data_IF_152233095290
#
_entry.id   IF_152233095290
#
_cell.length_a   1.000
_cell.length_b   1.000
_cell.length_c   1.000
_cell.angle_alpha   90.00
_cell.angle_beta   90.00
_cell.angle_gamma   90.00
#
_symmetry.space_group_name_H-M   'P 1'
#
loop_
_entity.id
_entity.type
_entity.pdbx_description
1 polymer ?
#
# COMPACT_ATOMS: atom_id res chain seq x y z
N UNK A 1 -43.11 -71.86 -27.69
CA UNK A 1 -41.82 -71.42 -28.13
C UNK A 1 -40.73 -70.94 -27.25
N UNK A 2 -40.02 -71.64 -27.12
CA UNK A 2 -38.21 -71.93 -26.23
C UNK A 2 -38.51 -70.86 -25.26
N UNK A 3 -38.40 -70.92 -24.15
CA UNK A 3 -37.75 -70.92 -23.12
C UNK A 3 -36.51 -70.43 -22.46
N UNK A 4 -35.64 -70.97 -23.32
CA UNK A 4 -34.45 -71.25 -23.34
C UNK A 4 -33.35 -69.99 -24.11
N UNK A 5 -34.47 -69.39 -24.70
CA UNK A 5 -33.64 -67.67 -24.93
C UNK A 5 -33.40 -67.02 -24.29
N UNK A 6 -33.73 -66.75 -23.55
CA UNK A 6 -34.61 -65.57 -22.12
C UNK A 6 -33.40 -65.95 -21.22
N UNK A 7 -32.84 -66.90 -20.77
CA UNK A 7 -31.66 -67.21 -19.88
C UNK A 7 -30.25 -67.23 -19.99
N UNK A 8 -30.17 -67.22 -22.04
CA UNK A 8 -28.73 -66.94 -22.41
C UNK A 8 -28.32 -65.27 -22.35
N UNK A 9 -29.23 -64.41 -22.25
CA UNK A 9 -29.33 -63.02 -22.97
C UNK A 9 -29.27 -62.21 -20.70
N UNK A 10 -29.53 -63.03 -19.85
CA UNK A 10 -29.17 -62.34 -19.08
C UNK A 10 -28.28 -62.54 -18.07
N UNK A 11 -26.84 -63.67 -18.47
CA UNK A 11 -25.93 -64.13 -18.48
C UNK A 11 -24.87 -63.19 -18.51
N UNK A 12 -25.15 -62.50 -19.70
CA UNK A 12 -24.02 -61.98 -20.61
C UNK A 12 -23.86 -60.17 -20.39
N UNK A 13 -24.54 -59.82 -18.98
CA UNK A 13 -24.43 -58.81 -18.54
C UNK A 13 -24.09 -58.44 -16.94
N UNK A 14 -23.15 -59.94 -16.48
CA UNK A 14 -22.52 -60.00 -15.38
C UNK A 14 -20.90 -59.32 -15.52
N UNK A 15 -20.65 -59.27 -17.06
CA UNK A 15 -18.69 -58.96 -16.93
C UNK A 15 -19.04 -57.30 -17.00
N UNK A 16 -17.99 -57.22 -15.82
CA UNK A 16 -17.12 -55.95 -16.27
C UNK A 16 -17.37 -54.77 -15.80
N UNK A 17 -18.65 -54.44 -14.44
CA UNK A 17 -17.72 -53.33 -13.77
C UNK A 17 -16.45 -52.89 -13.40
N UNK A 18 -15.05 -52.66 -13.95
CA UNK A 18 -14.49 -52.94 -13.15
C UNK A 18 -14.56 -51.26 -12.55
N UNK A 19 -14.75 -51.56 -11.28
CA UNK A 19 -14.60 -50.42 -10.59
C UNK A 19 -13.32 -50.15 -10.26
N UNK A 20 -12.91 -48.95 -11.40
CA UNK A 20 -12.06 -48.20 -10.97
C UNK A 20 -12.19 -47.18 -9.67
N UNK A 21 -11.42 -47.66 -8.51
CA UNK A 21 -11.56 -47.14 -7.92
C UNK A 21 -10.66 -45.68 -7.66
N UNK A 22 -11.33 -45.03 -8.03
CA UNK A 22 -10.88 -43.75 -7.55
C UNK A 22 -9.35 -43.88 -6.24
N UNK A 23 -8.73 -43.47 -6.95
CA UNK A 23 -7.46 -43.38 -5.56
C UNK A 23 -8.21 -41.98 -5.18
N UNK A 24 -8.75 -42.08 -4.04
CA UNK A 24 -8.92 -40.86 -2.86
C UNK A 24 -7.75 -40.41 -2.13
N UNK A 25 -6.52 -39.84 -2.92
CA UNK A 25 -5.74 -39.28 -2.68
C UNK A 25 -6.25 -37.94 -1.87
N UNK A 26 -6.82 -37.21 -0.75
CA UNK A 26 -7.16 -36.50 -0.58
C UNK A 26 -6.26 -34.92 -1.07
N UNK A 27 -4.78 -35.48 -0.65
CA UNK A 27 -3.94 -34.49 -1.54
C UNK A 27 -2.22 -35.12 -1.61
N UNK A 28 -1.14 -34.35 -2.46
CA UNK A 28 -0.13 -35.42 -2.12
C UNK A 28 0.66 -34.47 -1.78
N UNK A 29 2.00 -35.20 -0.53
CA UNK A 29 2.85 -34.80 0.30
C UNK A 29 4.12 -34.67 -1.23
N UNK A 30 4.51 -33.73 -1.12
CA UNK A 30 5.90 -32.73 -2.09
C UNK A 30 7.22 -33.40 -1.20
N UNK A 31 6.64 -32.82 0.01
CA UNK A 31 7.72 -32.48 0.47
C UNK A 31 7.21 -32.89 1.92
N UNK A 32 8.56 -33.20 3.18
CA UNK A 32 8.20 -33.22 4.70
C UNK A 32 9.79 -32.51 5.24
N UNK A 33 9.61 -31.81 5.97
CA UNK A 33 10.74 -31.12 6.60
C UNK A 33 10.28 -30.97 7.84
N UNK A 34 11.15 -31.29 8.61
CA UNK A 34 10.63 -32.29 10.04
C UNK A 34 9.37 -33.03 10.51
N UNK A 35 8.74 -32.65 11.19
CA UNK A 35 7.47 -33.24 11.08
C UNK A 35 6.07 -32.52 10.45
N UNK A 36 6.13 -31.57 9.60
CA UNK A 36 5.67 -31.24 8.38
C UNK A 36 5.74 -31.62 7.72
N UNK A 37 4.22 -31.89 6.88
CA UNK A 37 4.66 -31.97 5.11
C UNK A 37 3.71 -31.32 4.76
N UNK A 38 4.62 -30.95 3.05
CA UNK A 38 4.08 -29.96 2.32
C UNK A 38 3.77 -29.87 1.45
N UNK A 39 2.46 -30.36 0.71
CA UNK A 39 1.11 -30.55 0.39
C UNK A 39 0.93 -29.92 -1.41
N UNK A 40 0.69 -30.77 -2.31
CA UNK A 40 0.60 -30.17 -3.46
C UNK A 40 -0.48 -28.91 -3.71
N UNK A 41 -1.49 -29.21 -2.68
CA UNK A 41 -2.44 -28.48 -2.56
C UNK A 41 -1.75 -27.06 -2.19
N UNK A 42 -0.60 -26.62 -1.62
CA UNK A 42 -0.02 -25.61 -0.71
C UNK A 42 1.01 -25.19 -1.69
N UNK A 43 1.31 -25.60 -2.58
CA UNK A 43 2.12 -25.75 -3.89
C UNK A 43 1.50 -24.87 -4.83
N UNK A 44 0.02 -25.35 -5.15
CA UNK A 44 -0.51 -24.14 -5.94
C UNK A 44 -1.12 -23.47 -5.93
N UNK A 45 -1.52 -23.01 -4.29
CA UNK A 45 -2.06 -22.39 -3.68
C UNK A 45 -1.12 -20.58 -3.73
N UNK A 46 0.44 -20.92 -3.33
CA UNK A 46 1.34 -19.91 -3.31
C UNK A 46 1.56 -19.94 -5.06
N UNK A 47 1.66 -20.77 -6.14
CA UNK A 47 1.84 -20.59 -7.58
C UNK A 47 0.77 -19.94 -8.14
N UNK A 48 0.00 -19.85 -7.56
CA UNK A 48 -1.71 -18.84 -7.94
C UNK A 48 -1.52 -17.58 -7.20
N UNK A 49 -0.97 -17.59 -6.03
CA UNK A 49 -0.58 -16.54 -5.99
C UNK A 49 0.11 -15.45 -6.24
N UNK A 50 1.05 -16.24 -6.15
CA UNK A 50 2.65 -15.76 -6.89
C UNK A 50 2.23 -15.06 -8.43
N UNK A 51 1.18 -16.06 -9.48
CA UNK A 51 1.14 -15.19 -10.83
C UNK A 51 0.00 -14.37 -10.53
N UNK A 52 -1.08 -13.80 -9.42
CA UNK A 52 -1.92 -12.86 -9.28
C UNK A 52 -0.64 -11.68 -9.18
N UNK A 53 0.31 -11.54 -7.84
CA UNK A 53 0.60 -10.74 -8.13
C UNK A 53 2.18 -9.98 -8.92
N UNK A 54 1.45 -10.86 -9.89
CA UNK A 54 2.83 -10.32 -11.09
C UNK A 54 4.60 -11.15 -10.99
N UNK A 55 4.54 -12.00 -10.27
CA UNK A 55 5.88 -12.76 -9.49
C UNK A 55 6.70 -13.17 -10.53
N UNK A 56 7.67 -13.07 -10.95
CA UNK A 56 8.42 -13.92 -11.76
C UNK A 56 9.22 -14.85 -11.17
N UNK A 57 9.27 -16.01 -11.41
CA UNK A 57 9.91 -16.82 -10.51
C UNK A 57 11.71 -17.01 -11.70
N UNK A 58 12.51 -17.52 -10.76
CA UNK A 58 14.11 -17.72 -11.01
C UNK A 58 14.22 -18.99 -11.35
N UNK A 59 13.49 -19.76 -11.96
CA UNK A 59 13.43 -21.56 -12.33
C UNK A 59 11.98 -21.53 -12.63
N UNK A 60 11.96 -23.27 -12.24
CA UNK A 60 10.71 -23.59 -12.66
C UNK A 60 10.02 -23.84 -11.59
N UNK A 61 8.86 -23.08 -11.57
CA UNK A 61 8.11 -22.80 -10.19
C UNK A 61 7.84 -24.19 -9.27
N UNK A 62 7.44 -24.97 -9.65
CA UNK A 62 7.62 -26.67 -9.28
C UNK A 62 8.35 -27.26 -8.78
N UNK A 63 10.03 -26.20 -8.85
CA UNK A 63 10.99 -26.63 -7.63
C UNK A 63 10.67 -25.40 -6.99
N UNK A 64 11.19 -24.35 -7.14
CA UNK A 64 11.52 -23.19 -6.60
C UNK A 64 10.39 -22.67 -5.31
N UNK A 65 8.72 -22.92 -5.55
CA UNK A 65 7.90 -22.93 -4.52
C UNK A 65 7.89 -23.94 -3.23
N UNK A 66 8.10 -24.87 -3.53
CA UNK A 66 8.68 -25.98 -2.23
C UNK A 66 9.78 -25.44 -1.78
N UNK A 67 10.54 -24.91 -2.12
CA UNK A 67 12.29 -24.49 -1.26
C UNK A 67 11.33 -23.68 -0.77
N UNK A 68 10.64 -22.45 -1.16
CA UNK A 68 10.52 -21.56 -0.36
C UNK A 68 9.42 -21.75 0.35
N UNK A 69 8.69 -22.63 0.60
CA UNK A 69 7.83 -23.20 1.80
C UNK A 69 8.78 -23.95 2.64
N UNK A 70 9.60 -24.56 2.46
CA UNK A 70 10.50 -25.66 2.95
C UNK A 70 10.92 -24.23 4.21
N UNK A 71 11.40 -23.75 3.61
CA UNK A 71 12.32 -22.43 4.13
C UNK A 71 11.52 -21.77 5.53
N UNK A 72 10.33 -21.37 4.70
CA UNK A 72 9.40 -21.11 5.58
C UNK A 72 9.06 -21.81 6.72
N UNK A 73 8.81 -23.04 6.68
CA UNK A 73 8.54 -23.86 7.90
C UNK A 73 10.06 -24.29 8.55
N UNK A 74 10.73 -24.24 8.33
CA UNK A 74 12.12 -23.98 8.97
C UNK A 74 12.92 -23.11 10.08
N UNK A 75 11.89 -21.95 9.66
CA UNK A 75 11.83 -20.34 10.38
C UNK A 75 10.63 -20.51 11.20
N UNK A 76 9.16 -21.12 10.99
CA UNK A 76 8.49 -21.23 12.11
C UNK A 76 8.92 -22.50 12.99
N UNK A 77 9.52 -23.73 12.88
CA UNK A 77 9.86 -24.22 13.61
C UNK A 77 11.03 -23.84 14.68
N UNK A 78 11.88 -23.21 13.87
CA UNK A 78 12.63 -22.53 15.48
C UNK A 78 12.04 -20.96 16.18
N UNK A 79 11.05 -20.38 15.50
CA UNK A 79 9.99 -19.54 15.96
C UNK A 79 9.36 -20.28 16.88
N UNK A 80 8.93 -21.78 16.83
CA UNK A 80 7.88 -22.16 18.08
C UNK A 80 9.25 -22.37 19.35
N UNK A 81 10.53 -22.77 18.82
CA UNK A 81 11.36 -23.35 19.90
C UNK A 81 12.18 -21.71 20.83
N UNK A 82 12.06 -20.91 20.22
CA UNK A 82 11.74 -19.41 20.34
C UNK A 82 10.96 -18.72 21.21
N UNK A 83 9.62 -19.53 21.23
CA UNK A 83 8.91 -18.91 22.11
C UNK A 83 8.25 -17.67 21.53
N UNK A 84 8.49 -17.54 19.55
CA UNK A 84 7.89 -15.96 19.33
C UNK A 84 6.77 -15.88 18.84
N UNK A 85 5.96 -15.29 19.38
CA UNK A 85 4.76 -14.68 19.37
C UNK A 85 4.32 -13.47 19.18
N UNK A 86 3.12 -13.47 18.22
CA UNK A 86 2.67 -12.32 17.73
C UNK A 86 1.31 -11.89 18.41
N UNK A 87 0.93 -10.55 18.05
CA UNK A 87 -0.69 -10.20 18.70
C UNK A 87 -1.42 -10.27 17.86
N UNK A 88 -2.79 -11.17 18.37
CA UNK A 88 -4.29 -10.68 17.96
C UNK A 88 -4.00 -9.42 16.74
N UNK A 89 -4.10 -8.03 17.25
CA UNK A 89 -3.97 -7.18 16.96
C UNK A 89 -3.11 -7.12 15.33
N UNK A 90 -1.53 -7.49 15.60
CA UNK A 90 -1.12 -7.32 14.41
C UNK A 90 -1.39 -8.31 13.44
N UNK A 91 -2.17 -9.71 13.80
CA UNK A 91 -2.58 -10.35 12.87
C UNK A 91 -4.03 -10.14 12.17
N UNK A 92 -4.74 -8.85 12.75
CA UNK A 92 -5.66 -8.52 12.32
C UNK A 92 -5.25 -7.49 11.16
N UNK A 93 -4.51 -6.76 11.73
CA UNK A 93 -4.04 -5.49 10.87
C UNK A 93 -3.24 -6.17 9.58
N UNK A 94 -2.31 -7.03 9.47
CA UNK A 94 -2.04 -7.73 9.07
C UNK A 94 -2.86 -8.32 7.62
N UNK A 95 -3.67 -8.64 7.99
CA UNK A 95 -5.16 -9.55 7.55
C UNK A 95 -5.68 -8.36 6.82
N UNK A 96 -6.17 -6.83 7.32
CA UNK A 96 -6.54 -5.86 6.90
C UNK A 96 -5.85 -5.46 5.47
N UNK A 97 -4.01 -5.40 5.97
CA UNK A 97 -3.61 -5.12 4.39
C UNK A 97 -3.80 -5.98 3.38
N UNK A 98 -3.35 -7.30 3.71
CA UNK A 98 -3.58 -8.14 2.26
C UNK A 98 -4.80 -8.11 1.41
N UNK A 99 -6.24 -7.64 2.96
CA UNK A 99 -7.53 -7.48 1.78
C UNK A 99 -7.71 -6.33 1.18
N UNK A 100 -7.08 -5.83 1.67
CA UNK A 100 -7.28 -4.08 1.18
C UNK A 100 -6.00 -4.29 -0.46
N UNK A 101 -4.96 -4.99 -0.33
CA UNK A 101 -4.29 -5.18 -1.75
C UNK A 101 -5.21 -6.17 -2.39
N UNK A 102 -6.11 -6.91 -1.86
CA UNK A 102 -6.86 -8.16 -2.92
C UNK A 102 -7.99 -7.34 -3.56
N UNK A 103 -8.71 -6.52 -2.91
CA UNK A 103 -9.32 -5.34 -3.44
C UNK A 103 -8.76 -4.52 -4.18
N UNK A 104 -7.85 -3.88 -4.07
CA UNK A 104 -7.52 -2.70 -5.05
C UNK A 104 -6.79 -3.47 -6.17
N UNK A 105 -6.00 -4.61 -6.44
CA UNK A 105 -5.91 -5.48 -7.81
C UNK A 105 -7.23 -6.02 -8.55
N UNK A 106 -7.92 -6.39 -7.45
CA UNK A 106 -9.31 -6.95 -8.30
C UNK A 106 -9.98 -6.21 -8.75
N UNK A 107 -9.82 -5.26 -8.17
CA UNK A 107 -10.93 -3.94 -8.38
C UNK A 107 -12.25 -3.28 -7.63
N UNK A 108 -13.16 -4.71 -7.08
CA UNK A 108 -14.02 -4.39 -5.71
C UNK A 108 -13.89 -5.60 -5.24
N UNK A 109 -14.59 -5.04 -4.08
CA UNK A 109 -14.83 -6.13 -2.88
C UNK A 109 -15.81 -7.24 -3.33
N UNK A 110 -16.88 -7.44 -4.26
CA UNK A 110 -17.70 -8.11 -4.81
C UNK A 110 -17.07 -8.69 -5.56
N UNK A 111 -15.83 -8.51 -6.22
CA UNK A 111 -15.18 -9.06 -7.39
C UNK A 111 -14.45 -10.24 -6.91
N UNK A 112 -13.70 -9.62 -5.50
CA UNK A 112 -12.90 -10.51 -4.64
C UNK A 112 -13.73 -11.43 -3.78
N UNK A 113 -14.93 -11.53 -3.65
CA UNK A 113 -15.75 -12.68 -3.02
C UNK A 113 -16.33 -12.77 -4.22
N UNK A 114 -16.54 -13.01 -5.37
CA UNK A 114 -17.20 -13.56 -6.37
C UNK A 114 -16.10 -14.00 -6.99
N UNK A 115 -14.83 -13.74 -7.03
CA UNK A 115 -13.53 -14.35 -7.23
C UNK A 115 -12.90 -15.67 -6.12
N UNK A 116 -13.00 -15.09 -5.12
CA UNK A 116 -12.34 -16.44 -4.48
C UNK A 116 -14.01 -17.09 -3.70
N UNK A 117 -15.03 -17.21 -4.66
CA UNK A 117 -16.43 -17.96 -4.18
C UNK A 117 -16.31 -17.69 -2.70
N UNK A 118 -15.95 -16.72 -1.86
CA UNK A 118 -15.94 -16.52 -0.60
C UNK A 118 -16.62 -15.43 -0.24
N UNK A 119 -17.10 -15.12 1.03
CA UNK A 119 -17.72 -13.59 1.67
C UNK A 119 -16.29 -13.16 2.21
N UNK A 120 -15.99 -11.67 2.35
CA UNK A 120 -15.24 -11.28 2.54
C UNK A 120 -14.52 -11.42 4.36
N UNK A 121 -15.75 -12.01 5.35
CA UNK A 121 -15.17 -12.47 6.09
C UNK A 121 -14.86 -13.92 6.08
N UNK A 122 -14.98 -14.41 5.32
CA UNK A 122 -14.43 -16.11 4.99
C UNK A 122 -13.04 -15.75 4.46
N UNK A 123 -13.14 -14.59 3.54
CA UNK A 123 -11.53 -14.62 2.87
C UNK A 123 -10.31 -14.18 4.18
N UNK A 124 -11.11 -13.29 4.97
CA UNK A 124 -10.38 -12.61 5.94
C UNK A 124 -10.09 -13.57 6.88
N UNK A 125 -10.93 -14.88 7.49
CA UNK A 125 -10.14 -16.15 8.69
C UNK A 125 -9.53 -16.92 7.56
N UNK A 126 -9.86 -17.10 6.41
CA UNK A 126 -8.51 -18.23 5.59
C UNK A 126 -7.24 -17.28 5.47
N UNK A 127 -7.45 -15.57 5.13
CA UNK A 127 -6.06 -15.18 5.49
C UNK A 127 -5.04 -15.20 6.99
N UNK A 128 -6.08 -15.35 8.23
CA UNK A 128 -5.07 -15.44 9.44
C UNK A 128 -4.52 -16.05 10.07
N UNK A 129 -4.20 -17.14 9.35
CA UNK A 129 -3.47 -17.81 10.06
C UNK A 129 -1.74 -17.89 9.16
N UNK A 130 -2.07 -17.72 7.46
CA UNK A 130 -0.48 -17.05 6.64
C UNK A 130 -0.61 -15.93 7.34
N UNK A 131 -1.28 -14.95 7.73
CA UNK A 131 -0.57 -13.54 8.44
C UNK A 131 0.36 -13.74 9.74
N UNK A 132 -0.15 -14.56 10.61
CA UNK A 132 0.21 -15.15 11.81
C UNK A 132 1.36 -15.77 11.38
N UNK A 133 1.50 -16.79 10.89
CA UNK A 133 2.64 -17.19 10.28
C UNK A 133 3.96 -16.92 9.75
N UNK A 134 3.17 -15.64 9.17
CA UNK A 134 4.00 -14.60 8.20
C UNK A 134 4.81 -13.77 8.95
N UNK A 135 4.25 -13.21 10.05
CA UNK A 135 4.63 -12.37 10.97
C UNK A 135 5.54 -12.99 12.10
N UNK A 136 5.36 -14.39 11.89
CA UNK A 136 6.24 -15.49 13.12
C UNK A 136 7.74 -15.24 12.59
N UNK A 137 7.90 -15.55 11.01
CA UNK A 137 8.72 -15.82 10.33
C UNK A 137 9.73 -14.52 10.27
N UNK A 138 9.32 -13.36 9.74
CA UNK A 138 9.34 -12.31 10.03
C UNK A 138 10.47 -11.81 11.39
N UNK A 139 9.55 -11.74 12.59
CA UNK A 139 10.11 -11.86 13.53
C UNK A 139 11.66 -12.83 14.01
N UNK A 140 11.41 -14.19 13.26
CA UNK A 140 12.69 -14.90 13.83
C UNK A 140 13.69 -14.40 13.05
N UNK A 141 13.15 -14.07 11.66
CA UNK A 141 14.57 -13.36 10.73
C UNK A 141 15.01 -12.17 11.10
N UNK A 142 14.27 -11.55 11.35
CA UNK A 142 14.52 -10.42 12.01
C UNK A 142 15.49 -10.31 13.54
N UNK A 143 15.43 -11.32 14.76
CA UNK A 143 15.68 -11.95 15.59
C UNK A 143 17.02 -11.94 15.04
N UNK A 144 17.25 -13.12 14.45
CA UNK A 144 18.53 -13.52 13.98
C UNK A 144 19.48 -12.60 13.03
N UNK A 145 18.81 -11.60 12.45
CA UNK A 145 19.85 -10.41 11.51
C UNK A 145 19.86 -9.50 12.49
N UNK A 146 19.02 -9.09 13.40
CA UNK A 146 18.90 -7.38 13.75
C UNK A 146 20.07 -6.95 15.07
N UNK A 147 21.17 -7.48 15.15
CA UNK A 147 22.27 -7.77 16.23
C UNK A 147 23.08 -7.28 15.67
N UNK A 148 23.06 -7.15 13.76
CA UNK A 148 24.30 -7.40 13.00
C UNK A 148 24.60 -5.93 12.67
N UNK A 149 25.84 -5.52 12.85
CA UNK A 149 26.08 -3.96 13.05
C UNK A 149 27.53 -4.26 11.71
N UNK A 150 28.03 -3.27 11.09
CA UNK A 150 28.41 -2.28 9.58
C UNK A 150 29.60 -1.94 10.41
N UNK A 151 30.91 -2.10 10.50
CA UNK A 151 31.82 -1.00 11.03
C UNK A 151 32.11 -0.31 9.60
N UNK A 152 32.98 1.14 9.53
CA UNK A 152 33.54 1.48 8.14
C UNK A 152 34.69 1.08 7.71
N UNK A 153 34.81 0.21 8.72
CA UNK A 153 36.24 -0.59 7.86
C UNK A 153 35.61 -1.57 6.87
N UNK A 154 34.54 -2.37 7.39
CA UNK A 154 34.12 -3.11 6.60
C UNK A 154 33.39 -2.68 5.06
N UNK A 155 32.98 -1.48 5.53
CA UNK A 155 32.26 -0.67 4.30
C UNK A 155 33.21 -0.43 3.06
N UNK A 156 34.37 0.17 3.76
CA UNK A 156 36.23 0.31 3.14
C UNK A 156 36.19 -0.86 2.69
N UNK A 157 36.72 -1.84 2.55
CA UNK A 157 36.86 -2.94 2.50
C UNK A 157 35.99 -3.49 1.52
N UNK A 158 34.68 -3.46 1.12
CA UNK A 158 33.78 -4.12 0.59
C UNK A 158 33.69 -3.46 -0.49
N UNK A 159 34.16 -2.00 -0.66
CA UNK A 159 33.68 -1.06 -1.94
C UNK A 159 35.52 -1.24 -2.52
N UNK A 160 36.24 -1.16 -1.86
CA UNK A 160 37.88 -1.11 -2.20
C UNK A 160 37.86 -2.18 -3.51
N UNK A 161 38.01 -3.22 -3.32
CA UNK A 161 38.02 -4.42 -4.35
C UNK A 161 36.86 -4.60 -5.14
N UNK A 162 35.77 -3.87 -5.33
CA UNK A 162 35.07 -3.82 -6.31
C UNK A 162 35.46 -3.75 -7.82
N UNK A 163 34.73 -3.83 -9.08
CA UNK A 163 35.26 -3.32 -10.21
C UNK A 163 34.67 -2.05 -10.54
N UNK A 164 34.78 -1.00 -11.05
CA UNK A 164 34.07 0.49 -10.96
C UNK A 164 32.90 0.20 -11.49
N UNK A 165 32.27 -0.80 -12.31
CA UNK A 165 30.93 -0.83 -12.87
C UNK A 165 30.09 -2.12 -11.40
N UNK A 166 31.20 -2.14 -10.79
CA UNK A 166 30.00 -2.60 -9.78
C UNK A 166 29.81 -2.07 -8.33
N UNK A 167 30.25 -0.42 -8.43
CA UNK A 167 30.29 0.55 -7.85
C UNK A 167 28.66 1.21 -7.92
N UNK A 168 27.82 0.69 -6.61
CA UNK A 168 26.49 1.88 -7.45
C UNK A 168 26.26 2.96 -7.91
N UNK A 169 25.45 3.03 -8.70
CA UNK A 169 24.74 4.69 -8.98
C UNK A 169 24.26 5.28 -8.14
N UNK A 170 24.57 6.92 -7.51
CA UNK A 170 23.39 7.45 -6.47
C UNK A 170 22.54 8.28 -7.66
N UNK A 171 21.52 8.38 -7.97
CA UNK A 171 20.62 8.88 -8.90
C UNK A 171 20.82 11.00 -7.82
N UNK A 172 20.59 11.79 -9.38
CA UNK A 172 20.66 13.14 -8.44
C UNK A 172 19.71 12.93 -7.80
N UNK A 173 19.80 13.83 -6.41
CA UNK A 173 18.99 13.91 -5.48
C UNK A 173 18.79 15.64 -5.61
N UNK A 174 17.41 15.97 -4.52
CA UNK A 174 17.63 17.45 -4.77
C UNK A 174 16.73 17.67 -3.20
N UNK A 175 16.98 18.62 -2.43
CA UNK A 175 15.88 19.37 -1.29
C UNK A 175 15.31 20.60 -1.96
N UNK A 176 13.73 20.41 -1.64
CA UNK A 176 12.92 21.81 -2.52
C UNK A 176 12.30 22.37 -1.62
N UNK A 177 12.41 23.41 -1.14
CA UNK A 177 11.37 23.87 -0.26
C UNK A 177 10.42 24.49 -1.16
N UNK A 178 8.77 24.65 -0.37
CA UNK A 178 6.92 25.05 -0.82
C UNK A 178 6.72 26.37 -0.14
N UNK A 179 6.14 26.95 -0.98
CA UNK A 179 5.11 28.08 -0.09
C UNK A 179 4.04 27.48 -1.23
N UNK A 180 2.93 27.45 -0.42
CA UNK A 180 1.73 27.09 -0.69
C UNK A 180 -0.15 28.61 -0.47
N UNK A 181 -0.45 28.65 -1.52
CA UNK A 181 -1.59 29.74 -0.91
C UNK A 181 -2.37 28.74 -1.76
N UNK A 182 -3.58 28.94 -1.40
CA UNK A 182 -5.19 28.37 -1.87
C UNK A 182 -5.97 29.34 -2.42
N UNK A 183 -6.57 29.21 -3.59
CA UNK A 183 -7.05 30.34 -4.22
C UNK A 183 -8.36 30.25 -3.35
N UNK A 184 -8.70 31.90 -3.61
CA UNK A 184 -9.75 32.22 -3.08
C UNK A 184 -10.98 31.76 -3.77
N UNK A 185 -11.67 31.26 -3.05
CA UNK A 185 -13.04 30.63 -3.87
C UNK A 185 -14.27 31.45 -3.49
N UNK A 186 -15.03 31.32 -4.48
CA UNK A 186 -16.21 32.99 -4.62
C UNK A 186 -16.83 32.73 -3.41
N UNK A 187 -17.81 33.04 -2.94
CA UNK A 187 -19.04 32.33 -2.00
C UNK A 187 -19.95 31.36 -2.64
N UNK A 188 -19.90 31.91 -3.94
CA UNK A 188 -21.45 32.10 -5.02
C UNK A 188 -20.81 30.01 -5.21
N UNK A 189 -19.62 29.79 -5.75
CA UNK A 189 -18.99 28.31 -5.64
C UNK A 189 -19.25 27.77 -4.41
N UNK A 190 -19.06 27.80 -3.45
CA UNK A 190 -19.70 27.43 -2.01
C UNK A 190 -21.19 26.93 -1.90
N UNK A 191 -21.67 28.17 -2.48
CA UNK A 191 -22.98 27.69 -1.92
C UNK A 191 -23.52 27.02 -2.90
N UNK A 192 -23.75 26.60 -4.00
CA UNK A 192 -23.85 25.91 -5.53
C UNK A 192 -23.48 24.53 -4.77
N UNK A 193 -22.12 24.35 -4.41
CA UNK A 193 -21.54 23.06 -3.77
C UNK A 193 -22.94 22.66 -2.31
N UNK A 194 -23.38 23.11 -1.64
CA UNK A 194 -24.32 23.23 -0.56
C UNK A 194 -25.48 22.93 -0.93
N UNK A 195 -25.92 23.58 -1.94
CA UNK A 195 -27.19 23.87 -2.18
C UNK A 195 -27.28 22.26 -3.16
N UNK A 196 -26.20 21.73 -3.84
CA UNK A 196 -26.38 20.47 -4.74
C UNK A 196 -26.24 19.60 -3.42
N UNK A 197 -25.42 19.68 -2.27
CA UNK A 197 -25.24 18.37 -1.04
C UNK A 197 -26.90 18.50 -0.30
N UNK A 198 -27.57 19.66 -0.42
CA UNK A 198 -29.00 19.75 0.43
C UNK A 198 -29.82 18.94 -0.44
N UNK A 199 -29.71 19.09 -1.81
CA UNK A 199 -30.77 18.47 -2.93
C UNK A 199 -30.96 16.71 -3.10
N UNK A 200 -29.19 16.87 -2.50
CA UNK A 200 -29.25 15.32 -2.40
C UNK A 200 -29.05 14.68 -1.12
N UNK A 201 -29.55 15.44 -0.30
CA UNK A 201 -29.60 14.90 0.93
C UNK A 201 -31.45 14.41 1.03
N UNK A 202 -32.19 16.01 0.50
CA UNK A 202 -33.69 15.35 0.16
C UNK A 202 -34.22 14.77 -0.68
N UNK A 203 -33.29 13.97 -1.63
CA UNK A 203 -33.32 12.66 -2.60
C UNK A 203 -33.22 11.62 -2.17
N UNK A 204 -32.65 11.43 -0.99
CA UNK A 204 -32.35 9.98 -0.52
C UNK A 204 -33.14 10.18 0.70
N UNK A 205 -33.93 11.43 1.58
CA UNK A 205 -35.07 11.38 2.50
C UNK A 205 -36.02 10.80 1.77
N UNK A 206 -36.60 11.58 0.27
CA UNK A 206 -37.46 10.85 -0.56
C UNK A 206 -37.62 8.99 -0.72
N UNK A 207 -36.42 8.76 -0.49
CA UNK A 207 -35.87 7.07 -1.07
C UNK A 207 -34.96 6.88 -1.97
N UNK A 208 -34.58 7.97 -2.12
CA UNK A 208 -33.35 7.17 -3.20
C UNK A 208 -32.46 6.78 -2.60
N UNK A 209 -31.50 6.12 -3.53
CA UNK A 209 -30.34 5.42 -2.94
C UNK A 209 -28.91 6.47 -2.52
N UNK A 210 -28.31 6.37 -1.71
CA UNK A 210 -27.22 6.92 -1.08
C UNK A 210 -26.13 6.95 -2.05
N UNK A 211 -26.05 5.30 -2.18
CA UNK A 211 -24.71 4.78 -2.63
C UNK A 211 -24.88 5.06 -4.16
N UNK A 212 -26.06 5.34 -5.16
CA UNK A 212 -26.39 5.66 -6.10
C UNK A 212 -25.53 6.99 -6.37
N UNK A 213 -26.08 8.25 -5.69
CA UNK A 213 -26.14 9.15 -5.82
C UNK A 213 -24.32 9.87 -5.60
N UNK A 214 -23.50 8.80 -4.91
CA UNK A 214 -22.43 8.93 -4.81
C UNK A 214 -21.68 8.50 -5.32
N UNK A 215 -21.74 7.32 -6.46
CA UNK A 215 -21.55 7.26 -7.34
C UNK A 215 -21.76 7.58 -8.56
N UNK A 216 -22.51 8.52 -8.73
CA UNK A 216 -22.80 9.54 -10.07
C UNK A 216 -21.86 11.20 -9.45
N UNK A 217 -21.91 11.51 -8.17
CA UNK A 217 -21.32 12.90 -8.03
C UNK A 217 -20.71 13.22 -7.31
N UNK A 218 -20.41 11.70 -6.43
CA UNK A 218 -18.95 12.43 -5.50
C UNK A 218 -17.85 12.41 -6.06
N UNK A 219 -17.06 13.39 -5.50
CA UNK A 219 -15.69 14.14 -5.85
C UNK A 219 -14.50 12.78 -5.17
N UNK A 220 -15.03 12.60 -4.67
CA UNK A 220 -13.94 10.85 -3.90
C UNK A 220 -14.28 9.36 -4.54
N UNK A 221 -13.45 9.94 -5.91
CA UNK A 221 -13.33 8.64 -6.75
C UNK A 221 -13.21 7.16 -6.06
N UNK A 222 -12.33 7.42 -5.12
CA UNK A 222 -11.65 6.22 -4.27
C UNK A 222 -13.28 5.69 -3.74
N UNK A 223 -13.96 6.27 -3.07
CA UNK A 223 -15.08 5.80 -1.85
C UNK A 223 -16.68 5.52 -3.33
N UNK A 224 -16.28 6.73 -4.28
CA UNK A 224 -17.79 6.92 -5.29
C UNK A 224 -17.82 5.42 -6.17
N UNK A 225 -16.79 4.88 -6.08
CA UNK A 225 -17.24 3.52 -6.54
C UNK A 225 -17.73 2.45 -6.17
N UNK A 226 -18.00 2.55 -4.62
CA UNK A 226 -18.35 1.71 -3.68
C UNK A 226 -19.26 2.24 -3.50
N UNK A 227 -20.52 3.44 -4.29
CA UNK A 227 -21.14 3.80 -3.77
C UNK A 227 -21.24 4.79 -2.16
N UNK A 228 -19.57 5.35 -1.96
CA UNK A 228 -19.51 6.54 -1.10
C UNK A 228 -18.89 5.72 0.25
N UNK A 229 -18.95 4.27 -0.02
CA UNK A 229 -18.81 3.51 1.47
C UNK A 229 -17.05 3.81 1.81
N UNK A 230 -16.69 3.53 3.26
CA UNK A 230 -15.82 3.75 3.93
C UNK A 230 -15.61 2.27 4.76
N UNK A 231 -14.04 1.54 4.62
CA UNK A 231 -14.11 0.71 5.57
C UNK A 231 -14.70 1.04 6.97
N UNK A 232 -14.41 0.23 8.42
CA UNK A 232 -14.42 0.80 9.54
C UNK A 232 -13.05 0.88 9.86
N UNK A 233 -13.45 2.15 10.29
CA UNK A 233 -12.61 3.45 10.44
C UNK A 233 -12.58 4.07 11.82
N UNK A 234 -10.85 3.99 12.65
CA UNK A 234 -11.16 4.50 13.78
C UNK A 234 -11.59 6.15 13.62
N UNK A 235 -12.05 6.89 14.82
CA UNK A 235 -11.86 8.53 15.16
C UNK A 235 -10.31 9.02 14.57
N UNK A 236 -9.36 8.38 14.76
CA UNK A 236 -7.73 9.09 14.87
C UNK A 236 -7.75 9.28 13.21
N UNK A 237 -8.50 8.40 12.65
CA UNK A 237 -7.57 7.91 11.02
C UNK A 237 -8.90 9.03 9.91
N UNK A 238 -9.40 10.01 10.55
CA UNK A 238 -10.17 10.47 10.08
C UNK A 238 -10.56 12.27 10.19
N UNK A 239 -10.84 12.55 8.72
CA UNK A 239 -10.61 14.95 9.25
C UNK A 239 -11.45 14.69 10.91
N UNK A 240 -11.13 15.71 11.38
CA UNK A 240 -11.89 16.07 12.90
C UNK A 240 -12.56 16.33 12.68
N UNK A 241 -13.05 16.92 11.44
CA UNK A 241 -14.84 17.92 11.43
C UNK A 241 -15.58 16.36 10.73
N UNK A 242 -15.35 15.77 10.28
CA UNK A 242 -15.86 14.73 9.24
C UNK A 242 -16.12 13.77 10.74
N UNK A 243 -15.08 13.09 11.35
CA UNK A 243 -15.19 12.27 12.48
C UNK A 243 -15.96 12.70 13.37
N UNK A 244 -16.63 13.50 14.04
CA UNK A 244 -17.36 14.19 15.01
C UNK A 244 -18.25 14.87 14.75
N UNK A 245 -18.73 14.37 13.49
CA UNK A 245 -19.59 14.23 12.42
C UNK A 245 -20.59 12.73 12.51
N UNK A 246 -19.66 12.28 11.97
CA UNK A 246 -19.89 10.63 11.62
C UNK A 246 -19.85 9.90 12.93
N UNK A 247 -19.49 10.03 13.91
CA UNK A 247 -19.27 9.41 15.03
C UNK A 247 -20.15 9.72 15.85
N UNK A 248 -20.87 11.04 16.06
CA UNK A 248 -22.30 11.03 16.47
C UNK A 248 -23.56 11.25 15.62
N UNK A 249 -23.52 10.48 14.51
CA UNK A 249 -24.51 9.48 14.00
C UNK A 249 -24.93 8.51 14.75
N UNK A 250 -26.82 8.23 15.00
CA UNK A 250 -26.82 7.30 15.42
C UNK A 250 -27.89 6.52 14.73
N UNK A 251 -28.39 7.20 13.82
CA UNK A 251 -29.56 6.80 12.85
C UNK A 251 -29.17 6.36 11.34
N UNK A 252 -28.87 5.19 10.97
CA UNK A 252 -28.75 4.68 9.70
C UNK A 252 -29.40 5.38 8.56
N UNK A 253 -30.65 5.55 9.03
CA UNK A 253 -31.62 5.55 7.59
C UNK A 253 -31.29 7.85 7.29
N UNK A 254 -30.85 8.05 8.24
CA UNK A 254 -30.67 9.70 8.29
C UNK A 254 -28.81 9.87 7.37
N UNK A 255 -29.37 10.94 7.10
CA UNK A 255 -27.98 11.60 6.41
C UNK A 255 -27.60 12.74 7.37
N UNK A 256 -26.47 12.97 7.35
CA UNK A 256 -25.83 13.93 8.40
C UNK A 256 -26.19 15.62 8.17
N UNK A 257 -26.05 16.45 8.57
CA UNK A 257 -26.17 17.78 8.52
C UNK A 257 -24.38 17.78 7.19
N UNK A 258 -24.57 19.17 6.87
CA UNK A 258 -23.22 19.42 5.94
C UNK A 258 -22.23 19.24 6.55
N UNK A 259 -21.06 18.75 6.13
CA UNK A 259 -19.55 19.00 7.10
C UNK A 259 -18.51 19.15 6.33
N UNK A 260 -17.81 20.52 6.65
CA UNK A 260 -16.78 20.77 5.23
C UNK A 260 -15.43 20.36 6.14
N UNK A 261 -14.98 19.71 5.93
CA UNK A 261 -13.19 19.18 5.82
C UNK A 261 -11.98 19.98 5.32
N UNK A 262 -10.97 19.75 5.37
CA UNK A 262 -9.45 20.04 4.63
C UNK A 262 -10.17 19.59 2.98
N UNK A 263 -11.19 18.34 2.54
CA UNK A 263 -11.06 17.85 1.50
C UNK A 263 -12.32 18.80 0.59
N UNK A 264 -12.97 19.07 1.39
CA UNK A 264 -14.37 19.86 0.53
C UNK A 264 -15.44 19.32 1.33
N UNK A 265 -16.56 19.77 0.87
CA UNK A 265 -17.84 19.23 1.65
C UNK A 265 -18.44 17.61 1.73
N UNK A 266 -18.92 18.01 2.78
CA UNK A 266 -19.66 16.43 2.92
C UNK A 266 -21.16 16.31 3.43
N UNK A 267 -21.35 15.55 2.97
CA UNK A 267 -23.05 14.36 3.76
C UNK A 267 -22.53 13.36 4.39
N UNK A 268 -22.98 12.39 5.10
CA UNK A 268 -22.42 11.42 5.66
C UNK A 268 -23.69 10.26 6.18
N UNK A 269 -23.73 9.47 5.79
CA UNK A 269 -24.67 8.28 6.41
C UNK A 269 -23.89 7.46 6.96
N UNK A 270 -24.69 6.84 8.01
CA UNK A 270 -23.79 5.97 8.92
C UNK A 270 -24.06 4.55 8.41
N UNK A 271 -23.47 3.51 8.55
CA UNK A 271 -23.86 2.01 8.33
C UNK A 271 -24.36 1.17 9.29
N UNK A 272 -22.92 0.85 10.17
CA UNK A 272 -22.50 0.19 11.45
C UNK A 272 -21.50 0.98 12.29
N UNK A 273 -21.95 0.99 13.32
CA UNK A 273 -20.78 0.91 14.63
C UNK A 273 -20.29 -0.01 15.10
N UNK A 274 -19.16 -0.12 15.51
CA UNK A 274 -18.51 -1.95 16.08
C UNK A 274 -17.42 -0.81 17.18
N UNK A 275 -17.72 -0.87 18.56
CA UNK A 275 -16.71 -0.40 19.73
C UNK A 275 -16.42 0.90 19.21
N UNK A 276 -15.09 1.47 18.78
CA UNK A 276 -14.37 2.67 18.51
C UNK A 276 -14.19 3.16 17.36
N UNK A 277 -14.61 2.08 16.32
CA UNK A 277 -14.60 2.23 14.97
C UNK A 277 -16.24 2.13 15.06
N UNK A 278 -16.46 2.88 13.55
CA UNK A 278 -17.37 3.41 13.04
C UNK A 278 -17.42 3.29 10.42
N UNK A 279 -18.38 2.56 10.33
CA UNK A 279 -18.51 2.31 8.85
C UNK A 279 -19.46 3.12 8.42
N UNK A 280 -19.03 4.06 7.49
CA UNK A 280 -19.84 5.11 6.94
C UNK A 280 -19.84 4.91 5.01
N UNK A 281 -20.75 5.59 4.30
CA UNK A 281 -20.90 6.43 3.63
C UNK A 281 -21.05 7.72 3.74
N UNK A 282 -20.26 8.39 2.48
CA UNK A 282 -19.97 9.77 2.38
C UNK A 282 -20.35 9.91 1.00
N UNK A 283 -20.77 11.26 0.63
CA UNK A 283 -20.71 12.15 -1.04
C UNK A 283 -19.79 13.32 -0.25
N UNK A 284 -18.87 12.95 -1.26
CA UNK A 284 -18.06 14.67 -0.93
C UNK A 284 -18.46 15.59 -2.57
N UNK A 285 -18.31 16.93 -2.15
CA UNK A 285 -18.65 17.91 -3.35
C UNK A 285 -17.51 19.09 -3.12
N UNK A 286 -16.50 19.36 -3.73
CA UNK A 286 -15.95 20.14 -4.23
C UNK A 286 -16.20 21.45 -4.52
N UNK A 287 -15.83 22.69 -4.28
CA UNK A 287 -16.28 23.88 -5.41
C UNK A 287 -15.47 23.84 -5.91
N UNK A 288 -15.76 24.50 -7.03
CA UNK A 288 -15.09 24.69 -8.62
C UNK A 288 -13.72 26.52 -8.46
N UNK A 289 -13.03 25.77 -8.88
CA UNK A 289 -11.69 27.27 -8.31
C UNK A 289 -12.07 27.94 -9.80
N UNK A 290 -12.50 29.01 -9.92
CA UNK A 290 -12.28 29.75 -11.15
C UNK A 290 -11.36 30.11 -11.61
N UNK A 291 -10.79 30.30 -13.05
CA UNK A 291 -9.56 30.87 -13.43
C UNK A 291 -8.82 32.46 -13.00
N UNK A 292 -9.57 32.96 -13.06
CA UNK A 292 -9.21 34.45 -12.78
C UNK A 292 -8.67 34.20 -10.61
N UNK A 293 -9.50 32.95 -9.92
CA UNK A 293 -9.18 32.86 -8.49
C UNK A 293 -7.67 32.68 -8.64
N UNK A 294 -7.28 31.19 -9.52
CA UNK A 294 -5.85 30.82 -9.68
C UNK A 294 -4.80 32.35 -10.05
N UNK A 295 -5.22 32.63 -10.84
CA UNK A 295 -3.80 34.18 -11.55
C UNK A 295 -3.82 34.41 -10.65
N UNK A 296 -5.20 35.08 -9.28
CA UNK A 296 -4.69 36.14 -8.37
C UNK A 296 -4.13 35.50 -7.45
N UNK A 297 -4.12 34.17 -6.90
CA UNK A 297 -3.48 33.31 -6.15
C UNK A 297 -1.91 33.28 -6.61
N UNK A 298 -1.46 32.98 -7.75
CA UNK A 298 -0.48 33.00 -8.58
C UNK A 298 0.91 34.65 -8.69
N UNK A 299 -0.10 35.55 -8.92
CA UNK A 299 0.17 36.57 -8.87
C UNK A 299 0.92 37.12 -7.22
N UNK A 300 -0.38 36.76 -6.54
CA UNK A 300 0.20 36.87 -4.84
C UNK A 300 1.55 35.91 -4.79
N UNK A 301 1.68 34.89 -5.00
CA UNK A 301 2.98 34.43 -4.84
C UNK A 301 4.07 34.85 -5.92
N UNK A 302 3.92 35.18 -6.66
CA UNK A 302 5.21 36.03 -7.83
C UNK A 302 5.37 37.23 -6.78
N UNK A 303 4.19 37.64 -6.38
CA UNK A 303 5.09 39.40 -5.32
C UNK A 303 5.79 38.63 -3.87
N UNK A 304 5.29 37.41 -3.68
CA UNK A 304 5.94 37.02 -2.64
C UNK A 304 7.59 36.76 -3.11
N UNK A 305 7.57 35.73 -4.30
CA UNK A 305 8.84 35.38 -4.77
C UNK A 305 9.92 36.96 -5.06
N UNK A 306 9.42 37.98 -5.17
CA UNK A 306 9.90 39.19 -5.76
C UNK A 306 10.15 39.51 -4.70
N UNK A 307 9.56 40.03 -3.61
CA UNK A 307 9.66 40.68 -2.28
C UNK A 307 11.14 38.98 -2.12
N UNK A 308 10.97 38.43 -2.05
CA UNK A 308 12.15 37.28 -1.50
C UNK A 308 13.44 37.74 -2.44
N UNK A 309 13.22 37.54 -3.50
CA UNK A 309 14.68 37.62 -4.07
C UNK A 309 15.09 39.67 -3.86
N UNK A 310 14.21 40.39 -3.81
CA UNK A 310 15.01 41.86 -3.51
C UNK A 310 15.38 41.80 -1.84
N UNK A 311 15.19 40.58 -1.03
CA UNK A 311 15.88 40.59 0.27
C UNK A 311 15.22 41.37 1.55
N UNK A 312 13.56 41.42 1.39
CA UNK A 312 13.10 42.01 2.21
C UNK A 312 12.56 40.51 3.23
N UNK A 313 12.65 39.96 3.05
CA UNK A 313 13.10 38.54 3.73
C UNK A 313 13.39 36.90 3.22
N UNK A 314 13.70 36.04 4.05
CA UNK A 314 13.87 34.57 3.16
C UNK A 314 13.00 34.24 2.91
N UNK A 315 13.46 33.35 2.33
CA UNK A 315 11.99 32.06 1.75
C UNK A 315 11.90 31.56 2.65
N UNK A 316 12.49 31.08 3.77
CA UNK A 316 12.43 30.40 5.18
C UNK A 316 11.36 30.91 5.94
N UNK A 317 11.41 32.64 6.32
CA UNK A 317 10.74 33.44 7.17
C UNK A 317 9.20 33.69 6.35
N UNK A 318 9.25 33.71 5.13
CA UNK A 318 8.15 33.43 4.00
C UNK A 318 7.58 32.09 4.17
N UNK A 319 7.96 31.24 4.51
CA UNK A 319 7.11 29.46 3.65
C UNK A 319 6.70 29.72 5.53
N UNK A 320 7.43 30.05 6.77
CA UNK A 320 6.91 29.77 8.06
C UNK A 320 5.43 30.65 8.50
N UNK A 321 5.70 31.77 7.57
CA UNK A 321 4.42 32.95 8.28
C UNK A 321 3.50 32.84 6.97
N UNK A 322 3.85 32.98 5.66
CA UNK A 322 2.93 33.33 4.69
C UNK A 322 2.51 31.69 4.00
N UNK A 323 2.88 30.29 3.98
CA UNK A 323 2.95 29.31 3.40
C UNK A 323 1.45 28.88 4.29
N UNK A 324 0.42 28.29 3.33
CA UNK A 324 -0.63 28.14 3.73
C UNK A 324 -0.86 25.86 3.68
N UNK A 325 0.43 25.83 3.28
CA UNK A 325 1.22 23.97 3.64
C UNK A 325 1.09 24.12 5.09
N UNK A 326 0.34 23.03 5.73
CA UNK A 326 0.36 22.48 7.50
C UNK A 326 1.67 21.97 7.49
N UNK A 327 2.18 21.32 6.49
CA UNK A 327 2.88 19.96 6.40
C UNK A 327 4.45 20.34 6.52
N UNK A 328 4.30 21.58 5.43
CA UNK A 328 5.48 22.11 5.51
C UNK A 328 6.32 23.56 5.81
N UNK A 329 4.86 24.21 6.69
CA UNK A 329 5.26 25.74 7.04
C UNK A 329 5.70 25.76 8.22
N UNK A 330 5.71 24.36 8.89
CA UNK A 330 6.57 24.36 10.32
C UNK A 330 7.69 23.97 10.17
N UNK A 331 8.34 23.63 9.08
CA UNK A 331 9.53 22.91 8.40
C UNK A 331 10.51 24.29 7.86
N UNK A 332 10.22 25.57 7.65
CA UNK A 332 10.44 26.85 7.07
C UNK A 332 9.97 26.35 5.26
N UNK A 333 9.15 25.38 4.86
CA UNK A 333 8.83 25.18 3.79
C UNK A 333 9.19 24.02 3.16
N UNK A 334 10.06 23.30 3.67
CA UNK A 334 11.04 22.17 3.96
C UNK A 334 10.03 20.74 3.04
N UNK A 335 10.33 20.38 2.10
CA UNK A 335 9.39 19.32 1.55
C UNK A 335 9.49 17.90 1.97
N UNK A 336 9.08 17.09 3.07
CA UNK A 336 9.65 15.53 3.39
C UNK A 336 9.17 14.42 2.51
N UNK A 337 10.16 13.75 2.31
CA UNK A 337 9.54 12.61 1.76
C UNK A 337 9.45 11.52 2.49
N UNK A 338 8.25 11.16 2.03
CA UNK A 338 7.18 9.93 2.95
C UNK A 338 8.26 8.92 3.03
N UNK A 339 8.44 8.53 1.90
CA UNK A 339 9.46 7.47 1.53
C UNK A 339 10.46 6.72 2.49
N UNK A 340 11.22 8.01 2.52
CA UNK A 340 12.62 7.71 2.90
C UNK A 340 12.24 8.78 4.73
N UNK A 341 11.78 9.31 4.86
CA UNK A 341 12.36 10.06 6.00
C UNK A 341 13.02 11.30 5.97
N UNK A 342 13.06 11.61 5.07
CA UNK A 342 14.80 12.38 4.67
C UNK A 342 13.89 13.71 4.25
N UNK A 343 14.55 14.60 3.60
CA UNK A 343 13.90 16.16 2.88
C UNK A 343 14.70 15.61 1.15
N UNK A 344 15.02 14.87 1.14
CA UNK A 344 15.87 14.32 -0.20
C UNK A 344 14.99 13.59 -1.13
N UNK A 345 14.69 14.17 -2.15
CA UNK A 345 13.97 13.05 -3.21
C UNK A 345 14.72 13.07 -4.81
N UNK A 346 14.36 11.42 -5.06
CA UNK A 346 14.90 11.51 -6.44
C UNK A 346 13.87 12.15 -7.13
N UNK A 347 14.10 12.52 -8.65
CA UNK A 347 13.38 13.58 -9.42
C UNK A 347 12.44 12.60 -9.42
N UNK A 348 11.96 11.39 -9.89
CA UNK A 348 10.93 10.81 -10.20
C UNK A 348 10.52 10.61 -9.09
N UNK A 349 10.49 10.99 -7.22
CA UNK A 349 9.67 10.88 -6.21
C UNK A 349 8.94 11.88 -6.12
N UNK A 350 9.43 13.20 -6.43
CA UNK A 350 8.66 14.38 -6.51
C UNK A 350 7.54 14.68 -7.20
N UNK A 351 6.44 15.24 -6.83
CA UNK A 351 5.19 15.65 -7.54
C UNK A 351 5.28 16.15 -8.78
N UNK A 352 4.91 15.63 -9.67
CA UNK A 352 5.33 15.75 -11.31
C UNK A 352 5.36 17.51 -12.34
N UNK A 353 4.72 17.98 -11.40
CA UNK A 353 4.37 19.37 -11.26
C UNK A 353 5.68 20.24 -10.51
N UNK A 354 6.32 19.73 -9.64
CA UNK A 354 7.54 20.44 -8.87
C UNK A 354 8.75 19.52 -9.97
N UNK A 355 8.71 18.58 -9.97
CA UNK A 355 9.46 18.24 -10.93
C UNK A 355 10.46 18.45 -11.91
N UNK A 356 8.80 19.13 -12.42
CA UNK A 356 9.29 19.87 -14.08
C UNK A 356 9.80 21.26 -13.95
N UNK A 357 9.55 21.67 -12.51
CA UNK A 357 9.79 22.78 -12.47
C UNK A 357 11.58 23.38 -11.98
N UNK A 358 11.61 22.39 -10.69
CA UNK A 358 12.88 22.05 -10.06
C UNK A 358 13.76 21.52 -11.26
N UNK A 359 13.65 20.87 -12.51
CA UNK A 359 14.58 19.80 -13.32
C UNK A 359 15.19 21.21 -13.87
N UNK A 360 14.74 22.69 -14.12
CA UNK A 360 15.59 23.68 -15.02
C UNK A 360 16.07 24.27 -13.90
N UNK A 361 15.93 24.44 -12.59
CA UNK A 361 16.63 25.76 -11.75
C UNK A 361 17.92 25.40 -11.53
N UNK A 362 18.44 26.31 -10.59
CA UNK A 362 19.59 26.23 -9.87
C UNK A 362 19.29 26.50 -8.87
N UNK A 363 20.45 25.79 -8.16
CA UNK A 363 20.42 25.63 -6.51
C UNK A 363 20.45 27.16 -6.02
N UNK A 364 19.65 27.37 -5.00
CA UNK A 364 18.94 28.69 -4.40
C UNK A 364 17.70 29.55 -5.51
N UNK A 365 17.78 28.88 -6.53
CA UNK A 365 16.32 29.72 -7.35
C UNK A 365 14.93 29.51 -6.68
N UNK A 366 14.30 30.92 -7.21
CA UNK A 366 12.75 30.24 -6.59
C UNK A 366 12.20 30.42 -7.91
N UNK A 367 11.31 29.67 -8.29
CA UNK A 367 10.36 29.55 -9.18
C UNK A 367 9.39 30.16 -9.47
N UNK A 368 8.76 30.87 -11.00
CA UNK A 368 7.58 31.86 -11.05
C UNK A 368 6.68 31.36 -10.14
N UNK A 369 5.25 31.38 -9.96
CA UNK A 369 4.62 30.65 -9.70
C UNK A 369 3.49 30.27 -10.14
N UNK A 370 3.14 28.42 -10.13
CA UNK A 370 2.36 27.83 -11.18
C UNK A 370 1.48 27.14 -10.06
N UNK A 371 0.32 26.39 -11.03
CA UNK A 371 -0.94 25.71 -9.84
C UNK A 371 0.16 24.29 -9.52
N UNK A 372 -0.97 22.91 -9.08
CA UNK A 372 -0.65 21.88 -8.58
C UNK A 372 -1.75 21.26 -7.99
N UNK A 373 -2.34 20.00 -8.25
CA UNK A 373 -3.37 19.21 -7.31
C UNK A 373 -2.26 18.32 -6.98
N UNK A 374 -2.11 18.55 -5.41
CA UNK A 374 -1.59 17.69 -4.40
C UNK A 374 -2.82 16.14 -4.38
N UNK A 375 -1.31 15.21 -4.20
CA UNK A 375 -2.70 14.13 -4.32
C UNK A 375 -3.52 13.70 -2.89
N UNK A 376 -2.99 13.77 -1.73
CA UNK A 376 -3.41 14.00 -0.39
C UNK A 376 -4.98 14.79 -0.67
N UNK A 377 -5.10 16.02 -1.09
CA UNK A 377 -6.35 16.94 -0.85
C UNK A 377 -6.81 16.73 -2.16
N UNK A 378 -6.17 17.11 -3.27
CA UNK A 378 -7.22 16.89 -4.09
C UNK A 378 -7.58 17.91 -4.90
N UNK A 379 -6.98 19.07 -4.25
CA UNK A 379 -7.67 20.16 -4.68
C UNK A 379 -6.17 21.20 -5.21
N UNK A 380 -7.02 22.11 -6.54
CA UNK A 380 -5.98 22.90 -6.94
C UNK A 380 -5.48 24.01 -5.65
N UNK A 381 -3.75 24.22 -5.52
CA UNK A 381 -2.86 25.23 -5.12
C UNK A 381 -1.89 25.70 -5.76
N UNK A 382 -2.02 27.11 -5.51
CA UNK A 382 -0.73 28.28 -6.10
C UNK A 382 0.57 27.66 -5.33
N UNK A 383 1.51 27.47 -6.10
CA UNK A 383 2.76 27.28 -5.32
C UNK A 383 3.97 27.44 -6.03
N UNK A 384 4.56 28.47 -5.09
CA UNK A 384 6.39 28.48 -5.93
C UNK A 384 7.64 27.66 -4.60
N UNK A 385 8.45 27.22 -5.42
CA UNK A 385 9.15 26.52 -4.46
C UNK A 385 10.79 26.96 -5.32
N UNK A 386 11.86 26.95 -4.00
CA UNK A 386 13.50 26.55 -4.38
C UNK A 386 13.64 26.27 -3.91
N UNK A 387 14.61 25.45 -5.06
CA UNK A 387 15.96 24.70 -5.11
C UNK A 387 16.93 24.61 -3.96
N UNK A 388 16.63 24.32 -3.12
CA UNK A 388 17.69 24.81 -1.72
C UNK A 388 19.08 24.10 -1.73
N UNK A 389 18.92 22.87 -2.69
CA UNK A 389 20.22 21.86 -2.92
C UNK A 389 19.75 20.44 -3.70
N UNK A 390 20.95 20.53 -4.72
CA UNK A 390 21.09 19.29 -5.63
C UNK A 390 22.04 19.16 -5.88
N UNK A 391 22.16 17.75 -5.72
CA UNK A 391 23.18 16.51 -5.40
C UNK A 391 23.43 15.67 -6.96
N UNK A 392 24.05 16.06 -8.02
CA UNK A 392 24.37 15.54 -8.76
C UNK A 392 24.34 14.15 -9.02
N UNK A 393 23.46 13.28 -9.97
CA UNK A 393 24.28 11.66 -10.23
C UNK A 393 25.69 10.99 -10.14
N UNK A 394 25.64 10.25 -9.27
CA UNK A 394 27.71 10.07 -9.20
C UNK A 394 27.59 8.52 -8.90
N UNK A 395 28.97 7.90 -9.00
CA UNK A 395 29.02 6.89 -9.01
C UNK A 395 28.96 7.41 -7.38
N UNK A 396 28.82 5.93 -6.53
CA UNK A 396 28.80 5.99 -4.90
C UNK A 396 30.72 6.12 -4.34
N UNK A 397 30.49 7.15 -3.15
CA UNK A 397 31.97 7.70 -2.67
C UNK A 397 31.62 7.37 -1.21
N UNK A 398 32.53 6.76 -0.72
CA UNK A 398 32.59 6.11 0.99
C UNK A 398 32.37 8.01 1.72
N UNK A 399 32.57 9.04 1.22
CA UNK A 399 32.45 10.16 1.70
C UNK A 399 31.69 10.79 1.84
N UNK A 400 30.85 10.49 0.39
CA UNK A 400 29.63 11.31 0.79
C UNK A 400 28.37 10.44 1.13
N UNK A 401 28.84 8.86 0.53
CA UNK A 401 27.39 7.87 -0.12
C UNK A 401 27.53 7.01 1.81
N UNK A 402 28.53 7.46 2.49
CA UNK A 402 28.64 6.14 3.34
C UNK A 402 27.29 5.54 4.12
N UNK A 403 26.38 6.28 4.18
CA UNK A 403 24.94 5.46 5.10
C UNK A 403 24.30 4.19 3.48
N UNK A 404 24.30 4.94 2.41
CA UNK A 404 23.70 4.10 1.10
C UNK A 404 24.56 3.12 1.49
N UNK A 405 25.85 3.30 1.03
CA UNK A 405 26.95 2.05 1.06
C UNK A 405 27.06 1.40 2.25
N UNK A 406 26.54 1.71 3.42
CA UNK A 406 26.86 0.99 4.74
C UNK A 406 25.27 0.05 4.56
N UNK A 407 24.47 0.79 3.97
CA UNK A 407 22.86 -0.06 4.22
C UNK A 407 22.91 -1.71 3.27
N UNK A 408 24.15 -1.30 1.96
CA UNK A 408 24.13 -2.24 1.56
C UNK A 408 24.96 -3.45 1.82
N UNK A 409 25.72 -2.97 2.27
CA UNK A 409 27.07 -4.43 3.20
C UNK A 409 26.18 -4.70 4.27
N UNK A 410 25.11 -3.80 4.79
CA UNK A 410 24.33 -4.46 6.05
C UNK A 410 23.43 -5.69 5.35
N UNK A 411 22.51 -5.41 4.26
CA UNK A 411 21.54 -6.09 4.29
C UNK A 411 22.49 -7.67 3.09
N UNK A 412 23.57 -7.35 2.76
CA UNK A 412 24.21 -8.44 2.18
C UNK A 412 24.46 -9.22 3.32
N UNK A 413 25.18 -8.81 4.53
CA UNK A 413 25.45 -9.52 5.35
C UNK A 413 24.29 -10.07 6.28
N UNK A 414 23.30 -9.92 6.05
CA UNK A 414 22.19 -10.01 6.70
C UNK A 414 21.78 -11.02 5.60
N UNK A 415 21.65 -11.41 4.58
CA UNK A 415 21.68 -12.37 3.44
C UNK A 415 22.30 -13.36 3.47
N UNK A 416 23.68 -13.24 3.43
CA UNK A 416 24.53 -13.98 4.05
C UNK A 416 24.19 -14.90 5.46
N UNK A 417 23.76 -14.20 6.50
CA UNK A 417 24.05 -14.73 7.92
C UNK A 417 22.33 -15.57 7.77
N UNK A 418 21.64 -15.65 7.07
CA UNK A 418 20.38 -16.10 6.81
C UNK A 418 20.58 -17.25 5.80
N UNK A 419 20.95 -17.30 5.01
CA UNK A 419 21.61 -18.40 4.26
C UNK A 419 22.16 -19.44 4.65
N UNK A 420 23.53 -18.96 5.53
CA UNK A 420 24.49 -19.51 6.38
C UNK A 420 23.11 -20.11 7.34
N UNK A 421 22.49 -19.61 7.89
CA UNK A 421 21.86 -20.46 9.04
C UNK A 421 20.92 -21.20 8.68
N UNK A 422 20.13 -20.89 7.12
CA UNK A 422 19.08 -22.08 6.35
C UNK A 422 19.50 -23.71 6.88
N UNK A 423 21.09 -23.56 5.67
CA UNK A 423 21.97 -24.62 4.93
C UNK A 423 22.13 -25.17 6.57
N UNK A 424 22.64 -24.75 7.72
CA UNK A 424 23.16 -24.92 8.93
C UNK A 424 21.43 -25.93 9.45
N UNK A 425 20.78 -25.37 9.36
CA UNK A 425 19.58 -25.89 10.10
C UNK A 425 18.90 -27.23 9.08
N UNK A 426 18.92 -26.78 7.71
CA UNK A 426 19.02 -27.66 6.44
C UNK A 426 19.72 -29.45 6.80
N UNK A 427 20.63 -29.30 7.32
CA UNK A 427 21.55 -30.48 7.83
C UNK A 427 21.08 -31.20 8.76
N UNK A 428 20.62 -30.27 10.04
CA UNK A 428 19.74 -31.22 11.32
C UNK A 428 18.33 -31.46 11.30
N UNK A 429 17.39 -30.75 10.02
CA UNK A 429 16.45 -31.12 9.97
C UNK A 429 16.12 -32.26 8.61
N UNK A 430 14.99 -33.34 9.38
CA UNK A 430 14.64 -34.38 7.75
C UNK A 430 14.05 -33.12 6.89
N UNK A 431 14.91 -33.60 5.84
CA UNK A 431 14.03 -33.00 4.09
C UNK A 431 13.92 -34.40 3.85
N UNK A 432 12.66 -34.94 3.43
CA UNK A 432 12.13 -35.64 2.28
C UNK A 432 11.54 -34.97 1.06
N UNK A 433 12.20 -35.09 -0.54
CA UNK A 433 11.46 -35.06 -1.40
C UNK A 433 10.65 -36.18 -1.94
N UNK A 434 9.37 -35.97 -2.30
CA UNK A 434 8.55 -36.89 -3.40
C UNK A 434 9.44 -37.41 -4.71
N UNK A 435 10.27 -38.38 -5.03
CA UNK A 435 11.11 -38.95 -6.23
C UNK A 435 10.09 -38.34 -7.16
N UNK A 436 8.86 -38.95 -6.86
CA UNK A 436 7.85 -38.44 -8.41
C UNK A 436 7.58 -37.03 -8.77
N UNK A 437 8.32 -36.10 -7.25
CA UNK A 437 7.70 -34.26 -7.73
C UNK A 437 8.99 -33.74 -8.75
N UNK A 438 10.14 -34.77 -9.24
CA UNK A 438 10.90 -34.26 -9.75
C UNK A 438 10.82 -34.65 -11.64
N UNK A 439 9.91 -34.95 -11.83
CA UNK A 439 9.93 -35.42 -13.47
C UNK A 439 8.42 -34.39 -14.02
#
# INVERSE_FOLDING_TARGET
>A
MNFKFVVLCALALMTGSAVYGQDNVIDEVVWVVGDEAILKSEVEEARMSALYEGRKFDGEPYCVIPEEIAVQKLFLHQAALDSIEVSESEVIQRVDQMTNMYIANIGSREKMEEYFNKTSSQIREALRDNAREGLKVQRMQQKLVGEIKITPAEVRRHFKDLPQDSIPYIPTQVEVQIITQQPKIPLEEIEDVKSRLREYTDRVNKGESFSMLARLYSDDRGTAINGGEMPFTGRGYLDPAFANVAFNLQDPNKVSKIVESEYGFHIIQLMEKRGDRIKVRHILLKPHVPEEALMAGTARLDSIADDIRNGKFTFEEAASVLSQDKDTRNNHGLLPNPQTNTSKFEMQELPPEIAKVVDKMKVGEISEAFTMIPQKTGKEECVIVKLKSRINGHKATISEDYQNLKEIVLEKRRDEMLDKWIREKQKHTYVRINENWKN
#
